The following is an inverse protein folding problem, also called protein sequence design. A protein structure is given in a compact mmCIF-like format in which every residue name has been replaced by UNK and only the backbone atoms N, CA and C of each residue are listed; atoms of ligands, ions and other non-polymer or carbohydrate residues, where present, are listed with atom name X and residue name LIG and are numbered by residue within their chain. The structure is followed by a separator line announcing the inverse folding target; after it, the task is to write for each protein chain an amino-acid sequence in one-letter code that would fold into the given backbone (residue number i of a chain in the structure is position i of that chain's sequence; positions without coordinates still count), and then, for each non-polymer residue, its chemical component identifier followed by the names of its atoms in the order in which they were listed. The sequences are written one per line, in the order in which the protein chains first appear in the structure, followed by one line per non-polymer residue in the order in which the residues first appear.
data_IF_813780077912
#
_entry.id   IF_813780077912
#
_cell.length_a   1.000
_cell.length_b   1.000
_cell.length_c   1.000
_cell.angle_alpha   90.00
_cell.angle_beta   90.00
_cell.angle_gamma   90.00
#
_symmetry.space_group_name_H-M   'P 1'
#
loop_
_entity.id
_entity.type
_entity.pdbx_description
1 polymer ?
#
# COMPACT_ATOMS: atom_id res chain seq x y z
N UNK A 1 -12.49 1.88 26.98
CA UNK A 1 -11.97 0.80 25.87
C UNK A 1 -12.34 1.48 24.68
N UNK A 2 -10.84 1.34 24.14
CA UNK A 2 -10.46 2.24 23.21
C UNK A 2 -11.15 1.00 22.00
N UNK A 3 -11.73 2.16 20.83
CA UNK A 3 -12.50 1.32 19.92
C UNK A 3 -11.63 0.80 18.83
N UNK A 4 -12.01 -0.66 18.89
CA UNK A 4 -11.02 -1.65 18.37
C UNK A 4 -10.98 -1.12 16.72
N UNK A 5 -10.08 -1.28 16.02
CA UNK A 5 -9.83 -0.35 14.46
C UNK A 5 -10.29 -1.92 13.68
N UNK A 6 -11.30 -0.90 12.94
CA UNK A 6 -12.11 -1.70 11.71
C UNK A 6 -11.17 -2.02 10.48
N UNK A 7 -10.79 -3.27 9.93
CA UNK A 7 -10.31 -3.00 8.77
C UNK A 7 -10.84 -3.65 7.77
N UNK A 8 -10.76 -3.51 6.63
CA UNK A 8 -11.70 -3.69 5.71
C UNK A 8 -10.15 -4.49 4.71
N UNK A 9 -10.75 -5.68 4.18
CA UNK A 9 -9.81 -6.79 3.45
C UNK A 9 -10.15 -7.54 2.21
N UNK A 10 -9.80 -7.01 1.04
CA UNK A 10 -10.04 -7.57 -0.39
C UNK A 10 -9.57 -8.37 -0.74
N UNK A 11 -10.14 -9.59 -0.97
CA UNK A 11 -9.91 -10.84 -1.70
C UNK A 11 -8.33 -11.10 -2.82
N UNK A 12 -8.27 -9.82 -3.15
CA UNK A 12 -7.32 -9.71 -4.23
C UNK A 12 -8.09 -10.80 -5.46
N UNK A 13 -7.19 -11.45 -5.81
CA UNK A 13 -7.38 -12.47 -7.17
C UNK A 13 -8.06 -14.08 -6.26
N UNK A 14 -9.49 -14.17 -6.95
CA UNK A 14 -10.10 -15.17 -6.69
C UNK A 14 -9.53 -16.36 -7.21
N UNK A 15 -8.79 -16.70 -8.11
CA UNK A 15 -7.60 -17.84 -8.54
C UNK A 15 -6.25 -17.91 -7.65
N UNK A 16 -5.78 -16.98 -6.94
CA UNK A 16 -4.65 -16.46 -6.49
C UNK A 16 -5.06 -16.79 -4.82
N UNK A 17 -3.99 -16.52 -4.21
CA UNK A 17 -3.27 -16.82 -2.87
C UNK A 17 -4.05 -15.87 -1.82
N UNK A 18 -4.86 -15.19 -2.10
CA UNK A 18 -5.75 -13.54 -1.33
C UNK A 18 -6.57 -14.07 -0.28
N UNK A 19 -7.36 -15.30 -0.48
CA UNK A 19 -8.28 -16.33 0.70
C UNK A 19 -7.32 -16.78 1.60
N UNK A 20 -6.46 -17.60 1.16
CA UNK A 20 -5.56 -18.53 1.69
C UNK A 20 -4.57 -17.82 2.99
N UNK A 21 -4.28 -16.22 2.45
CA UNK A 21 -3.58 -15.52 3.05
C UNK A 21 -4.37 -15.20 4.36
N UNK A 22 -5.70 -14.74 4.39
CA UNK A 22 -6.72 -13.91 5.04
C UNK A 22 -6.93 -14.74 6.09
N UNK A 23 -7.15 -16.38 5.78
CA UNK A 23 -7.93 -17.35 6.20
C UNK A 23 -7.13 -17.50 7.04
N UNK A 24 -5.52 -17.74 6.96
CA UNK A 24 -4.15 -18.39 7.69
C UNK A 24 -4.17 -17.33 8.38
N UNK A 25 -3.95 -16.18 8.05
CA UNK A 25 -3.91 -14.77 9.21
C UNK A 25 -4.74 -14.57 10.38
N UNK A 26 -5.90 -15.33 10.11
CA UNK A 26 -6.98 -15.04 11.62
C UNK A 26 -7.47 -16.37 11.88
N UNK A 27 -6.72 -17.47 11.66
CA UNK A 27 -6.30 -19.01 12.66
C UNK A 27 -6.09 -18.61 14.12
N UNK A 28 -5.23 -16.77 13.95
CA UNK A 28 -4.80 -17.16 15.39
C UNK A 28 -6.01 -16.01 16.15
N UNK A 29 -6.54 -16.68 17.08
CA UNK A 29 -7.65 -15.65 17.55
C UNK A 29 -7.40 -14.05 18.38
N UNK A 30 -5.75 -13.99 18.33
CA UNK A 30 -5.27 -12.90 19.04
C UNK A 30 -5.54 -11.88 17.98
N UNK A 31 -5.33 -11.95 16.49
CA UNK A 31 -5.80 -11.21 15.55
C UNK A 31 -6.72 -10.42 16.39
N UNK A 32 -8.22 -11.01 16.16
CA UNK A 32 -9.20 -10.50 16.10
C UNK A 32 -9.46 -9.72 17.78
N UNK A 33 -8.45 -9.83 18.58
CA UNK A 33 -7.87 -8.97 20.03
C UNK A 33 -7.56 -7.43 19.39
N UNK A 34 -7.12 -7.70 18.22
CA UNK A 34 -6.47 -6.00 17.87
C UNK A 34 -7.32 -5.56 16.86
N UNK A 35 -8.24 -5.90 16.21
CA UNK A 35 -8.95 -5.20 14.98
C UNK A 35 -10.34 -6.41 14.66
N UNK A 36 -10.94 -5.26 14.00
CA UNK A 36 -12.72 -6.02 13.30
C UNK A 36 -12.82 -5.94 12.25
N UNK A 37 -11.77 -6.97 11.13
CA UNK A 37 -11.71 -7.65 10.65
C UNK A 37 -13.12 -7.65 9.26
N UNK A 38 -13.32 -7.14 8.03
CA UNK A 38 -14.43 -7.24 7.19
C UNK A 38 -13.66 -7.24 5.73
N UNK A 39 -14.26 -9.07 5.15
CA UNK A 39 -13.41 -9.35 3.91
C UNK A 39 -14.86 -9.01 3.02
N UNK A 40 -14.12 -8.24 2.09
CA UNK A 40 -14.78 -7.90 0.63
C UNK A 40 -14.69 -8.67 0.16
N UNK A 41 -15.43 -10.09 -0.25
CA UNK A 41 -14.92 -10.98 -1.13
C UNK A 41 -16.44 -12.11 -1.56
N UNK A 42 -16.45 -12.81 -1.77
CA UNK A 42 -17.72 -13.91 -2.14
C UNK A 42 -17.70 -15.11 -0.79
N UNK A 43 -18.57 -15.54 0.07
CA UNK A 43 -18.72 -16.27 0.92
C UNK A 43 -18.46 -17.97 -0.02
N UNK A 44 -19.11 -17.94 -1.12
CA UNK A 44 -19.00 -18.86 -1.60
C UNK A 44 -17.19 -19.25 -2.10
N UNK A 45 -16.78 -18.45 -2.80
CA UNK A 45 -15.60 -18.75 -3.46
C UNK A 45 -14.67 -18.99 -1.69
N UNK A 46 -14.80 -18.08 -0.58
CA UNK A 46 -13.76 -18.82 0.48
C UNK A 46 -14.17 -19.64 1.02
N UNK A 47 -15.33 -20.42 0.97
CA UNK A 47 -15.76 -21.42 1.31
C UNK A 47 -14.93 -22.75 0.73
N UNK A 48 -14.66 -22.63 -0.61
CA UNK A 48 -14.15 -23.15 -1.44
C UNK A 48 -12.57 -23.56 -1.37
N UNK A 49 -12.09 -21.66 -1.07
CA UNK A 49 -10.64 -22.24 -1.03
C UNK A 49 -10.63 -22.54 0.29
N UNK A 50 -11.09 -22.24 1.87
CA UNK A 50 -11.22 -22.74 2.97
C UNK A 50 -11.02 -24.44 2.85
N UNK A 51 -12.05 -25.28 2.16
CA UNK A 51 -12.19 -26.49 2.28
C UNK A 51 -11.17 -27.52 1.44
N UNK A 52 -10.45 -26.41 0.49
CA UNK A 52 -9.64 -27.15 -0.38
C UNK A 52 -8.37 -26.98 -0.23
N UNK A 53 -7.60 -25.98 0.68
CA UNK A 53 -6.68 -25.84 1.66
C UNK A 53 -7.01 -26.14 3.36
N UNK A 54 -7.90 -27.05 3.53
CA UNK A 54 -8.07 -28.14 4.55
C UNK A 54 -8.21 -26.86 5.81
N UNK A 55 -8.77 -25.53 5.70
CA UNK A 55 -8.61 -24.88 6.81
C UNK A 55 -9.75 -24.76 7.66
N UNK A 56 -9.63 -24.89 9.05
CA UNK A 56 -10.74 -24.14 9.89
C UNK A 56 -11.37 -22.84 10.21
N UNK A 57 -10.89 -22.03 9.79
CA UNK A 57 -10.55 -20.14 9.96
C UNK A 57 -12.17 -20.33 9.64
N UNK A 58 -13.31 -20.13 10.79
CA UNK A 58 -14.64 -19.58 10.99
C UNK A 58 -14.87 -18.10 10.79
N UNK A 59 -15.35 -18.12 9.68
CA UNK A 59 -15.79 -16.24 9.09
C UNK A 59 -17.82 -16.32 9.46
N UNK A 60 -18.03 -15.19 9.80
CA UNK A 60 -19.41 -15.10 9.83
C UNK A 60 -19.94 -13.90 8.73
N UNK A 61 -21.12 -14.44 7.97
CA UNK A 61 -21.55 -13.56 6.92
C UNK A 61 -22.50 -12.47 7.33
N UNK A 62 -22.15 -11.33 6.74
CA UNK A 62 -22.89 -10.14 6.73
C UNK A 62 -23.26 -9.50 5.24
N UNK A 63 -24.41 -8.75 5.51
CA UNK A 63 -24.99 -7.71 4.57
C UNK A 63 -24.19 -6.29 4.12
N UNK A 64 -24.17 -6.17 5.54
CA UNK A 64 -23.57 -4.26 5.70
C UNK A 64 -22.34 -3.89 6.06
N UNK A 65 -21.31 -3.55 6.01
CA UNK A 65 -19.92 -3.56 6.77
C UNK A 65 -20.54 -2.82 8.25
N UNK A 66 -21.73 -2.43 8.42
CA UNK A 66 -21.85 -1.48 9.70
C UNK A 66 -22.81 -2.75 10.75
N UNK A 67 -22.27 -4.25 10.13
CA UNK A 67 -23.30 -5.25 10.93
C UNK A 67 -22.15 -6.06 11.46
N UNK A 68 -21.00 -5.61 11.01
CA UNK A 68 -19.50 -6.61 11.28
C UNK A 68 -19.42 -6.42 13.38
N UNK A 69 -19.06 -7.55 13.43
CA UNK A 69 -19.08 -8.29 14.18
C UNK A 69 -17.57 -8.47 15.33
N UNK A 70 -17.07 -7.33 16.05
CA UNK A 70 -16.08 -6.73 16.81
C UNK A 70 -15.05 -8.20 16.93
N UNK A 71 -15.71 -9.48 17.55
CA UNK A 71 -14.70 -10.16 17.72
C UNK A 71 -14.96 -11.27 16.55
N UNK A 72 -14.80 -11.00 15.50
CA UNK A 72 -15.59 -12.11 14.56
C UNK A 72 -14.42 -11.85 13.16
N UNK A 73 -13.86 -12.64 12.79
CA UNK A 73 -13.76 -12.76 10.92
C UNK A 73 -15.21 -12.64 10.06
N UNK A 74 -15.49 -11.03 9.52
CA UNK A 74 -16.87 -10.80 9.08
C UNK A 74 -16.16 -11.00 7.79
N UNK A 75 -17.66 -11.61 6.60
CA UNK A 75 -17.13 -12.07 5.32
C UNK A 75 -18.41 -10.92 4.56
N UNK A 76 -18.18 -9.97 3.93
CA UNK A 76 -18.96 -9.09 2.77
C UNK A 76 -19.33 -9.68 1.64
N UNK A 77 -20.44 -9.74 1.40
CA UNK A 77 -20.59 -9.74 0.06
C UNK A 77 -20.54 -9.61 -0.85
N UNK A 78 -19.41 -8.76 -1.55
CA UNK A 78 -19.14 -7.66 -2.87
C UNK A 78 -19.57 -7.93 -4.30
N UNK A 79 -19.79 -9.11 -4.18
CA UNK A 79 -20.41 -9.33 -5.94
C UNK A 79 -21.13 -10.65 -5.68
N UNK A 80 -22.10 -11.19 -6.68
CA UNK A 80 -23.07 -11.85 -6.28
C UNK A 80 -22.32 -13.23 -7.97
N UNK A 81 -21.97 -12.70 -8.71
CA UNK A 81 -21.48 -13.19 -10.02
C UNK A 81 -21.01 -14.86 -9.44
N UNK A 82 -21.42 -15.69 -10.10
CA UNK A 82 -20.50 -17.11 -10.22
C UNK A 82 -19.31 -17.05 -10.58
N UNK A 83 -17.93 -17.00 -9.97
CA UNK A 83 -16.89 -17.02 -10.49
C UNK A 83 -16.45 -18.51 -10.26
N UNK A 84 -16.06 -19.10 -11.44
CA UNK A 84 -15.57 -20.74 -11.28
C UNK A 84 -13.82 -20.10 -10.93
N UNK A 85 -13.33 -20.98 -9.69
CA UNK A 85 -11.97 -20.55 -9.02
C UNK A 85 -10.83 -21.66 -9.97
N UNK A 86 -10.05 -21.41 -11.02
CA UNK A 86 -8.87 -22.01 -11.76
C UNK A 86 -7.49 -21.52 -10.47
N UNK A 87 -7.01 -22.37 -9.55
CA UNK A 87 -6.26 -21.99 -8.74
C UNK A 87 -5.05 -22.01 -9.49
N UNK A 88 -4.14 -20.37 -9.67
CA UNK A 88 -3.02 -20.08 -10.46
C UNK A 88 -2.89 -19.51 -11.50
N UNK A 89 -4.51 -19.53 -12.11
CA UNK A 89 -4.59 -19.10 -13.65
C UNK A 89 -5.59 -17.54 -13.54
N UNK A 90 -5.35 -16.49 -13.57
CA UNK A 90 -5.83 -15.62 -13.68
C UNK A 90 -6.50 -15.66 -14.58
N UNK A 91 -7.96 -15.20 -14.44
CA UNK A 91 -8.98 -15.12 -15.79
C UNK A 91 -9.55 -13.66 -15.57
N UNK A 92 -10.37 -13.32 -17.03
CA UNK A 92 -10.78 -11.85 -16.66
C UNK A 92 -12.11 -11.62 -15.66
N UNK A 93 -13.07 -13.09 -15.56
CA UNK A 93 -13.86 -12.92 -14.49
C UNK A 93 -12.96 -12.51 -12.82
N UNK A 94 -11.56 -13.39 -12.45
CA UNK A 94 -11.19 -13.32 -11.19
C UNK A 94 -10.77 -12.25 -10.93
N UNK A 95 -10.61 -11.26 -11.99
CA UNK A 95 -9.83 -9.94 -12.58
C UNK A 95 -10.78 -8.85 -11.88
N UNK A 96 -12.33 -9.02 -12.34
CA UNK A 96 -13.75 -8.07 -12.40
C UNK A 96 -14.11 -8.66 -11.08
N UNK A 97 -14.17 -9.56 -10.38
CA UNK A 97 -14.68 -9.94 -9.14
C UNK A 97 -13.21 -9.26 -7.95
N UNK A 98 -12.36 -8.95 -8.09
CA UNK A 98 -10.96 -8.46 -7.20
C UNK A 98 -11.69 -7.21 -7.50
N UNK A 99 -11.65 -6.39 -8.74
CA UNK A 99 -11.96 -4.69 -9.00
C UNK A 99 -13.52 -4.26 -8.15
N UNK A 100 -14.62 -5.68 -8.43
CA UNK A 100 -15.77 -4.91 -7.51
C UNK A 100 -15.95 -5.29 -6.06
N UNK A 101 -14.93 -6.42 -5.56
CA UNK A 101 -14.83 -6.23 -4.23
C UNK A 101 -13.26 -4.55 -3.66
N UNK A 102 -12.88 -4.57 -4.48
CA UNK A 102 -11.99 -3.20 -4.28
C UNK A 102 -13.20 -1.76 -4.46
N UNK A 103 -13.81 -1.95 -5.74
CA UNK A 103 -14.22 -0.52 -5.57
C UNK A 103 -15.53 -0.48 -4.73
N UNK A 104 -16.28 -1.35 -4.02
CA UNK A 104 -17.06 -1.48 -2.85
C UNK A 104 -16.40 -1.20 -1.48
N UNK A 105 -14.93 -1.89 -1.18
CA UNK A 105 -14.69 -1.57 0.13
C UNK A 105 -13.79 0.12 -0.30
N UNK A 106 -13.54 0.69 -1.36
CA UNK A 106 -13.40 2.47 -1.63
C UNK A 106 -14.75 3.30 -1.07
N UNK A 107 -15.64 2.62 -1.71
CA UNK A 107 -17.09 3.33 -1.31
C UNK A 107 -17.47 3.54 0.44
N UNK A 108 -17.13 2.27 0.98
CA UNK A 108 -17.04 2.10 2.15
C UNK A 108 -16.07 3.33 3.40
N UNK A 109 -15.35 3.24 2.55
CA UNK A 109 -14.00 3.57 3.23
C UNK A 109 -14.61 5.66 3.29
N UNK A 110 -14.96 5.64 1.97
CA UNK A 110 -15.56 7.27 2.06
C UNK A 110 -16.46 7.44 2.92
N UNK A 111 -17.17 6.51 3.03
CA UNK A 111 -18.25 6.31 4.16
C UNK A 111 -18.07 6.47 5.54
N UNK A 112 -16.92 5.93 5.54
CA UNK A 112 -15.93 6.14 7.09
C UNK A 112 -16.57 4.96 8.16
N UNK A 113 -16.80 3.69 7.26
CA UNK A 113 -17.13 2.61 7.75
C UNK A 113 -16.14 1.72 7.99
N UNK A 114 -15.05 1.95 7.99
CA UNK A 114 -13.64 1.27 8.81
C UNK A 114 -12.48 2.41 8.51
N UNK A 115 -11.88 2.26 9.37
CA UNK A 115 -10.65 3.05 9.35
C UNK A 115 -9.39 2.42 8.67
N UNK A 116 -9.15 1.29 7.95
CA UNK A 116 -8.45 1.24 7.26
C UNK A 116 -8.68 0.07 5.68
N UNK A 117 -7.82 0.06 4.74
CA UNK A 117 -8.09 -0.67 3.68
C UNK A 117 -6.76 -1.65 3.82
N UNK A 118 -6.66 -3.12 3.82
CA UNK A 118 -5.88 -3.91 3.26
C UNK A 118 -6.24 -4.78 2.17
N UNK A 119 -5.11 -4.65 0.63
CA UNK A 119 -5.71 -5.64 -0.10
C UNK A 119 -4.68 -6.47 -0.21
N UNK A 120 -5.78 -8.11 -0.32
CA UNK A 120 -4.65 -8.86 -0.84
C UNK A 120 -3.95 -8.95 -2.18
N UNK A 121 -3.13 -9.48 -2.92
CA UNK A 121 -2.79 -9.61 -4.16
C UNK A 121 -3.24 -9.58 -5.17
N UNK A 122 -3.07 -8.81 -6.29
CA UNK A 122 -3.76 -8.74 -7.34
C UNK A 122 -2.45 -9.00 -8.42
N UNK A 123 -3.37 -9.75 -9.75
CA UNK A 123 -2.23 -9.73 -11.12
C UNK A 123 -1.74 -8.13 -11.19
N UNK A 124 -0.44 -8.58 -11.33
CA UNK A 124 0.40 -7.13 -10.96
C UNK A 124 0.31 -5.60 -12.48
N UNK A 125 -0.56 -6.27 -13.31
CA UNK A 125 -0.89 -5.14 -14.81
C UNK A 125 -2.13 -4.32 -14.11
N UNK A 126 -2.86 -4.56 -12.71
CA UNK A 126 -3.65 -3.96 -12.46
C UNK A 126 -3.97 -3.77 -11.19
N UNK A 127 -2.57 -2.85 -11.05
CA UNK A 127 -3.25 -1.89 -10.05
C UNK A 127 -3.77 -0.53 -10.35
N UNK A 128 -5.04 -0.97 -9.38
CA UNK A 128 -6.53 0.41 -10.04
C UNK A 128 -5.21 1.42 -9.11
N UNK A 129 -5.66 2.74 -10.03
CA UNK A 129 -5.01 3.97 -9.47
C UNK A 129 -3.52 4.29 -9.20
N UNK A 130 -3.20 4.14 -9.83
CA UNK A 130 -2.09 5.26 -10.48
C UNK A 130 -2.84 7.33 -10.05
N UNK A 131 -3.66 6.88 -9.24
CA UNK A 131 -4.16 8.41 -8.99
C UNK A 131 -2.62 9.01 -8.39
N UNK A 132 -2.02 10.24 -9.39
CA UNK A 132 -1.52 11.42 -9.32
C UNK A 132 -1.16 11.41 -7.88
N UNK A 133 -2.38 11.75 -7.28
CA UNK A 133 -2.47 12.40 -5.68
C UNK A 133 -2.28 11.61 -4.86
N UNK A 134 -2.14 9.97 -4.88
CA UNK A 134 -1.24 9.11 -3.51
C UNK A 134 -0.42 9.03 -3.52
N UNK A 135 0.36 8.25 -2.57
CA UNK A 135 1.73 8.35 -2.52
C UNK A 135 2.00 6.58 -1.97
N UNK A 136 2.60 5.95 -2.90
CA UNK A 136 2.96 4.76 -2.55
C UNK A 136 4.63 5.09 -1.09
N UNK A 137 4.07 4.13 -0.36
CA UNK A 137 5.06 3.87 0.61
C UNK A 137 5.76 2.72 1.31
N UNK A 138 6.76 2.08 0.66
CA UNK A 138 7.17 1.03 0.91
C UNK A 138 7.69 1.21 2.08
N UNK A 139 7.53 -0.58 2.93
CA UNK A 139 8.29 0.09 4.35
C UNK A 139 8.87 -1.69 4.67
N UNK A 140 9.77 -1.71 5.77
CA UNK A 140 10.04 -2.97 6.01
C UNK A 140 10.76 -2.11 7.36
N UNK A 141 10.77 -2.59 8.58
CA UNK A 141 11.58 -2.56 9.69
C UNK A 141 11.53 -0.66 9.89
N UNK A 142 12.67 -0.49 10.02
CA UNK A 142 13.47 1.00 9.75
C UNK A 142 13.27 1.28 8.28
N UNK A 143 12.83 0.97 7.47
CA UNK A 143 12.92 1.70 6.38
C UNK A 143 11.93 1.77 5.37
N UNK A 144 11.34 3.41 5.43
CA UNK A 144 10.67 4.17 4.39
C UNK A 144 11.27 4.70 3.30
N UNK A 145 10.73 3.83 2.06
CA UNK A 145 10.74 4.11 0.63
C UNK A 145 9.39 4.90 0.28
N UNK A 146 8.73 6.03 -0.89
CA UNK A 146 8.48 6.68 -1.20
C UNK A 146 8.91 7.05 -2.59
N UNK A 147 7.97 6.65 -3.58
CA UNK A 147 8.62 6.80 -4.97
C UNK A 147 7.43 8.28 -5.30
N UNK A 148 8.17 9.12 -6.03
CA UNK A 148 7.50 10.12 -6.54
C UNK A 148 6.88 9.89 -7.63
N UNK A 149 7.77 9.65 -8.97
CA UNK A 149 6.64 8.14 -10.10
C UNK A 149 6.71 6.89 -9.53
N UNK A 150 5.52 6.47 -10.30
CA UNK A 150 5.21 4.88 -9.97
C UNK A 150 4.86 4.22 -11.08
N UNK A 151 5.29 2.84 -11.58
CA UNK A 151 5.17 2.29 -12.89
C UNK A 151 4.78 3.01 -14.22
N UNK A 152 6.00 3.94 -14.60
CA UNK A 152 6.02 4.66 -15.19
C UNK A 152 7.43 4.27 -16.13
N UNK A 153 6.76 4.03 -17.88
CA UNK A 153 8.29 3.56 -18.80
C UNK A 153 9.49 4.71 -18.00
N UNK A 154 10.65 3.94 -18.31
CA UNK A 154 11.29 4.52 -17.87
C UNK A 154 11.99 5.98 -18.24
N UNK A 155 11.98 5.88 -20.19
CA UNK A 155 12.07 7.09 -21.16
C UNK A 155 10.87 8.27 -20.45
N UNK A 156 9.71 8.00 -19.37
CA UNK A 156 8.97 8.96 -19.50
C UNK A 156 9.01 9.61 -17.57
N UNK A 157 9.71 9.08 -16.95
CA UNK A 157 9.88 9.16 -15.98
C UNK A 157 10.94 10.85 -15.58
N UNK A 158 11.64 11.39 -16.46
CA UNK A 158 12.29 12.66 -16.10
C UNK A 158 11.11 13.67 -16.92
N UNK A 159 10.54 13.36 -17.95
CA UNK A 159 9.14 14.31 -18.09
C UNK A 159 8.37 14.52 -16.50
N UNK A 160 8.18 13.39 -16.23
CA UNK A 160 6.94 13.50 -14.93
C UNK A 160 7.89 14.00 -13.55
N UNK A 161 8.57 14.28 -13.68
CA UNK A 161 9.29 14.90 -12.22
C UNK A 161 9.38 16.09 -12.36
N UNK A 162 8.54 17.02 -11.27
CA UNK A 162 8.11 18.07 -11.28
C UNK A 162 8.11 19.02 -10.26
N UNK A 163 8.64 20.01 -10.11
CA UNK A 163 9.09 20.84 -8.78
C UNK A 163 7.35 21.17 -7.82
N UNK A 164 6.30 21.01 -8.35
CA UNK A 164 5.00 20.77 -8.03
C UNK A 164 4.60 19.63 -7.12
N UNK A 165 4.89 18.59 -8.30
CA UNK A 165 4.60 17.42 -7.79
C UNK A 165 5.57 16.84 -6.69
N UNK A 166 6.97 17.25 -6.46
CA UNK A 166 8.08 16.66 -5.43
C UNK A 166 7.71 18.00 -4.21
N UNK A 167 6.82 18.83 -3.92
CA UNK A 167 6.28 19.37 -2.91
C UNK A 167 5.18 18.08 -2.76
N UNK A 168 4.75 18.12 -3.44
CA UNK A 168 3.41 17.47 -3.03
C UNK A 168 3.57 16.17 -2.32
N UNK A 169 4.43 14.85 -3.16
CA UNK A 169 4.42 14.17 -2.66
C UNK A 169 5.28 14.14 -1.18
N UNK A 170 6.25 15.11 -0.79
CA UNK A 170 6.79 15.23 -0.04
C UNK A 170 5.82 15.61 1.51
N UNK A 171 5.19 16.47 0.75
CA UNK A 171 3.45 16.93 1.89
C UNK A 171 3.27 15.94 2.58
N UNK A 172 2.62 14.70 1.60
CA UNK A 172 1.68 13.45 1.61
C UNK A 172 2.87 12.50 2.86
N UNK A 173 3.77 12.62 1.97
CA UNK A 173 4.99 11.39 2.80
C UNK A 173 5.18 11.93 4.22
N UNK A 174 5.51 13.02 4.78
CA UNK A 174 5.72 13.97 5.78
C UNK A 174 4.14 13.93 7.00
N UNK A 175 3.39 13.97 6.56
CA UNK A 175 1.82 13.87 6.82
C UNK A 175 1.81 12.22 7.38
N UNK A 176 2.26 11.28 6.24
CA UNK A 176 1.86 10.06 6.91
C UNK A 176 2.70 9.18 8.06
N UNK A 177 4.21 9.94 7.63
CA UNK A 177 5.32 9.86 8.67
C UNK A 177 5.12 9.88 10.28
N UNK A 178 4.24 11.24 10.16
CA UNK A 178 3.60 11.89 11.69
C UNK A 178 2.24 11.19 11.64
N UNK A 179 1.33 11.38 11.11
CA UNK A 179 0.23 10.32 11.64
C UNK A 179 0.04 8.57 11.63
N UNK A 180 0.94 8.38 10.64
CA UNK A 180 0.65 6.38 10.55
C UNK A 180 1.82 5.92 10.86
N UNK A 181 2.83 6.22 10.98
CA UNK A 181 4.44 6.04 11.89
C UNK A 181 4.81 6.52 13.22
N UNK A 182 3.86 7.45 14.00
CA UNK A 182 3.94 8.20 14.69
C UNK A 182 5.52 8.88 14.87
N UNK A 183 5.76 9.49 13.83
CA UNK A 183 7.35 10.18 13.96
C UNK A 183 7.27 11.44 13.99
N UNK A 184 7.09 12.03 15.33
CA UNK A 184 7.24 13.55 15.14
C UNK A 184 7.89 14.72 14.46
N UNK A 185 9.33 14.41 14.07
CA UNK A 185 10.11 15.01 13.36
C UNK A 185 11.01 14.61 12.33
N UNK A 186 9.82 14.05 11.09
CA UNK A 186 10.41 13.33 10.13
C UNK A 186 11.79 13.64 9.53
N UNK A 187 12.67 13.35 9.46
CA UNK A 187 13.73 13.43 8.60
C UNK A 187 13.78 12.61 7.39
N UNK A 188 13.70 13.34 6.14
CA UNK A 188 13.10 13.36 4.52
C UNK A 188 14.48 13.05 3.67
N UNK A 189 14.80 12.07 3.27
CA UNK A 189 15.90 12.18 2.13
C UNK A 189 15.74 12.15 0.84
N UNK A 190 15.48 12.85 -0.15
CA UNK A 190 15.84 12.71 -1.38
C UNK A 190 16.81 12.42 -2.29
N UNK A 191 16.55 11.70 -3.21
CA UNK A 191 17.03 10.87 -4.32
C UNK A 191 17.27 12.07 -5.33
N UNK A 192 18.98 12.09 -5.71
CA UNK A 192 18.61 12.83 -7.61
C UNK A 192 17.70 11.46 -8.57
N UNK A 193 17.84 12.03 -9.55
CA UNK A 193 16.69 11.29 -10.59
C UNK A 193 18.06 10.63 -11.34
N UNK A 194 19.11 11.37 -11.36
CA UNK A 194 20.39 11.04 -12.02
C UNK A 194 21.57 10.89 -11.52
N UNK A 195 22.60 9.06 -11.76
CA UNK A 195 23.28 9.16 -10.78
C UNK A 195 25.01 9.60 -11.05
N UNK A 196 24.70 11.55 -11.72
CA UNK A 196 24.87 12.19 -11.71
C UNK A 196 24.69 13.70 -11.91
N UNK A 197 24.09 13.99 -11.19
CA UNK A 197 23.44 15.47 -10.79
C UNK A 197 23.29 16.20 -12.23
N UNK A 198 22.98 16.57 -12.47
CA UNK A 198 22.64 17.23 -14.39
C UNK A 198 21.38 18.45 -13.86
N UNK A 199 21.06 18.96 -14.94
CA UNK A 199 19.88 19.97 -15.11
C UNK A 199 18.73 19.64 -14.41
N UNK A 200 17.96 18.31 -14.52
CA UNK A 200 17.05 18.24 -13.54
C UNK A 200 17.21 18.84 -12.41
N UNK A 201 18.31 18.34 -11.24
CA UNK A 201 18.63 18.12 -10.16
C UNK A 201 18.38 20.24 -10.08
N UNK A 202 19.09 20.55 -10.43
CA UNK A 202 19.43 21.78 -10.57
C UNK A 202 18.20 22.53 -10.72
N UNK A 203 17.74 22.56 -11.81
CA UNK A 203 16.17 23.27 -12.14
C UNK A 203 15.40 22.77 -11.34
N UNK A 204 14.99 21.77 -11.03
CA UNK A 204 13.93 21.01 -10.45
C UNK A 204 13.95 20.56 -9.17
N UNK A 205 14.66 19.73 -9.02
CA UNK A 205 14.85 19.24 -7.57
C UNK A 205 15.16 20.00 -6.78
N UNK A 206 16.55 21.04 -6.45
CA UNK A 206 16.91 21.58 -5.75
C UNK A 206 16.16 22.87 -5.38
N UNK A 207 15.58 22.85 -6.09
CA UNK A 207 14.37 24.47 -5.97
C UNK A 207 13.08 23.83 -5.28
N UNK A 208 12.53 22.78 -5.61
CA UNK A 208 11.66 22.21 -5.15
C UNK A 208 11.89 21.59 -3.58
N UNK A 209 13.06 21.26 -2.91
CA UNK A 209 13.38 21.19 -1.92
C UNK A 209 13.37 22.48 -0.73
N UNK A 210 14.31 23.62 -1.30
CA UNK A 210 14.43 24.48 -0.96
C UNK A 210 12.74 25.04 -0.54
N UNK A 211 11.69 25.19 -1.44
CA UNK A 211 10.26 25.04 -0.99
C UNK A 211 10.01 24.26 -0.14
N UNK A 212 10.24 23.12 0.41
CA UNK A 212 9.85 22.09 0.78
C UNK A 212 10.39 22.78 2.20
N UNK A 213 11.49 22.92 2.52
CA UNK A 213 12.68 23.48 3.66
C UNK A 213 11.67 24.81 4.57
N UNK A 214 11.48 25.56 3.42
CA UNK A 214 10.74 27.12 3.77
C UNK A 214 9.19 26.06 4.52
N UNK A 215 9.16 25.06 3.92
CA UNK A 215 7.35 24.96 4.76
C UNK A 215 7.60 24.34 6.16
N UNK A 216 8.96 23.93 6.91
CA UNK A 216 9.03 23.83 7.48
C UNK A 216 9.45 21.99 7.81
N UNK A 217 9.28 21.44 6.38
CA UNK A 217 9.76 20.36 6.60
C UNK A 217 11.07 19.41 6.38
N UNK A 218 11.57 18.62 7.08
CA UNK A 218 13.19 17.98 7.16
C UNK A 218 13.32 17.33 6.07
N UNK A 219 13.71 18.26 4.39
CA UNK A 219 14.28 17.29 3.76
C UNK A 219 15.68 17.78 3.33
N UNK A 220 15.99 16.84 3.03
CA UNK A 220 17.63 16.68 2.42
C UNK A 220 17.93 16.32 1.28
N UNK A 221 19.34 16.44 0.45
CA UNK A 221 19.00 16.00 -0.88
C UNK A 221 19.46 17.03 -1.91
N UNK A 222 19.35 16.50 -3.18
CA UNK A 222 19.40 15.45 -3.87
C UNK A 222 20.39 14.73 -3.17
N UNK A 223 20.53 13.22 -3.03
CA UNK A 223 21.73 12.55 -3.02
C UNK A 223 21.46 11.45 -4.38
N UNK A 224 22.64 11.23 -4.79
CA UNK A 224 22.91 10.08 -5.54
C UNK A 224 22.59 8.35 -5.12
N UNK A 225 21.80 7.55 -5.94
CA UNK A 225 21.30 6.25 -5.03
C UNK A 225 22.47 5.34 -4.51
N UNK A 226 23.36 5.32 -5.47
CA UNK A 226 24.69 4.46 -5.33
C UNK A 226 25.24 5.34 -3.97
N UNK A 227 25.40 6.19 -3.62
CA UNK A 227 26.72 6.78 -2.61
C UNK A 227 25.18 6.82 -1.42
N UNK A 228 24.04 7.31 -1.66
CA UNK A 228 23.41 6.85 -0.53
C UNK A 228 22.95 5.77 0.36
N UNK A 229 23.02 4.69 -0.67
CA UNK A 229 22.72 3.69 -0.09
C UNK A 229 24.34 2.64 0.23
N UNK A 230 25.15 2.38 -0.58
CA UNK A 230 26.71 2.39 -0.74
C UNK A 230 27.39 2.80 0.66
N UNK A 231 26.79 4.19 1.21
CA UNK A 231 27.67 4.71 2.29
C UNK A 231 26.56 4.08 3.65
N UNK A 232 25.60 3.97 3.87
CA UNK A 232 24.20 3.81 4.58
C UNK A 232 24.14 4.89 5.13
N UNK A 233 23.74 5.90 4.56
CA UNK A 233 23.60 7.05 4.74
C UNK A 233 21.82 6.94 4.64
N UNK A 234 21.01 6.32 4.74
CA UNK A 234 19.65 5.72 4.65
C UNK A 234 19.33 5.63 6.31
N UNK A 235 20.56 5.18 7.34
CA UNK A 235 19.95 4.37 8.47
C UNK A 235 20.18 6.20 9.71
N UNK A 236 20.34 6.98 8.86
CA UNK A 236 19.74 8.27 8.75
C UNK A 236 18.53 9.64 8.73
N UNK A 237 17.61 8.60 7.90
CA UNK A 237 16.60 9.41 7.97
C UNK A 237 15.41 8.09 7.95
N UNK A 238 14.21 8.85 8.55
CA UNK A 238 13.19 8.09 8.61
C UNK A 238 12.18 7.90 7.55
N UNK A 239 12.82 8.01 6.36
CA UNK A 239 11.97 7.89 4.56
C UNK A 239 13.17 8.41 3.87
N UNK A 240 12.61 7.70 2.74
CA UNK A 240 13.63 8.13 1.34
C UNK A 240 12.27 8.61 0.56
N UNK A 241 12.52 9.82 -0.51
CA UNK A 241 12.06 9.71 -1.43
C UNK A 241 12.78 9.34 -2.48
N UNK A 242 12.40 8.67 -3.56
CA UNK A 242 13.06 7.58 -4.98
C UNK A 242 12.22 8.41 -5.92
N UNK A 243 12.95 9.23 -7.05
CA UNK A 243 12.44 9.33 -8.36
C UNK A 243 11.88 8.04 -8.95
N UNK A 244 11.59 7.20 -8.92
CA UNK A 244 11.23 5.76 -9.79
C UNK A 244 11.16 5.11 -9.14
N UNK A 245 10.52 3.57 -9.85
CA UNK A 245 10.71 2.22 -9.12
C UNK A 245 11.97 1.68 -8.63
N UNK A 246 13.17 1.50 -9.87
CA UNK A 246 14.36 0.82 -9.71
C UNK A 246 15.30 1.77 -9.10
N UNK A 247 14.74 2.68 -8.11
CA UNK A 247 15.79 3.56 -7.22
C UNK A 247 15.34 2.95 -6.01
N UNK A 248 14.06 3.01 -5.51
CA UNK A 248 13.51 2.42 -4.54
C UNK A 248 12.84 0.71 -4.39
N UNK A 249 13.16 0.24 -5.20
CA UNK A 249 13.28 -1.31 -5.03
C UNK A 249 14.76 -1.87 -4.80
N UNK A 250 15.37 -1.59 -5.17
CA UNK A 250 16.80 -1.95 -4.53
C UNK A 250 16.82 -2.40 -3.34
N UNK A 251 16.25 -1.77 -2.29
CA UNK A 251 16.00 -2.21 -1.04
C UNK A 251 15.11 -2.79 -0.85
N UNK A 252 14.54 -3.65 -1.75
CA UNK A 252 13.37 -4.63 -1.79
C UNK A 252 14.45 -5.71 -1.74
N UNK A 253 15.19 -5.67 -2.63
CA UNK A 253 15.93 -7.25 -2.58
C UNK A 253 16.67 -7.70 -1.51
N UNK A 254 17.08 -6.88 -0.90
CA UNK A 254 17.91 -6.46 0.71
C UNK A 254 17.06 -7.40 2.06
N UNK A 255 16.31 -7.23 1.89
CA UNK A 255 15.29 -7.25 3.08
C UNK A 255 13.90 -7.97 2.38
N UNK A 256 13.94 -8.85 3.47
CA UNK A 256 12.75 -10.33 3.31
C UNK A 256 11.41 -9.13 4.31
N UNK A 257 10.51 -9.13 3.26
CA UNK A 257 9.15 -8.88 3.85
C UNK A 257 8.48 -7.74 3.71
N UNK A 258 9.24 -6.93 2.31
CA UNK A 258 8.53 -5.22 2.49
C UNK A 258 6.63 -5.37 2.55
N UNK A 259 6.24 -4.28 3.09
CA UNK A 259 5.13 -3.94 3.18
C UNK A 259 4.66 -2.39 2.75
N UNK A 260 3.36 -2.11 1.83
CA UNK A 260 3.36 -1.37 0.82
C UNK A 260 1.92 -0.72 1.09
N UNK A 261 2.42 0.38 1.65
CA UNK A 261 1.32 2.14 2.03
C UNK A 261 0.88 2.37 1.02
N UNK A 262 0.06 2.75 0.06
CA UNK A 262 -0.66 3.77 -0.14
C UNK A 262 -1.62 4.76 0.47
N UNK A 263 -0.74 6.08 0.54
CA UNK A 263 -0.99 7.29 1.30
C UNK A 263 -1.52 8.18 0.76
N UNK A 264 -3.12 8.37 1.06
CA UNK A 264 -3.81 9.65 0.22
C UNK A 264 -4.28 10.92 1.30
N UNK A 265 -4.76 12.06 1.49
CA UNK A 265 -4.89 12.62 1.86
C UNK A 265 -6.46 12.30 2.92
N UNK A 266 -7.10 11.73 2.33
CA UNK A 266 -8.42 11.12 3.37
C UNK A 266 -8.02 9.01 2.99
N UNK A 267 -7.44 8.71 2.51
CA UNK A 267 -7.56 7.08 2.40
C UNK A 267 -6.07 6.14 2.83
N UNK A 268 -6.78 5.25 3.75
CA UNK A 268 -5.00 4.67 4.21
C UNK A 268 -5.90 3.12 3.13
N UNK A 269 -4.18 2.95 2.39
CA UNK A 269 -4.36 1.49 1.77
C UNK A 269 -3.08 1.18 2.31
N UNK A 270 -3.31 -0.39 2.75
CA UNK A 270 -2.11 -0.93 3.03
C UNK A 270 -2.02 -2.07 1.81
N UNK A 271 -1.07 -2.49 1.41
CA UNK A 271 -0.84 -3.45 0.88
C UNK A 271 0.49 -4.53 0.93
N UNK A 272 -0.41 -5.92 1.31
CA UNK A 272 0.56 -6.77 1.79
C UNK A 272 1.33 -7.80 0.63
N UNK A 273 2.32 -7.39 0.39
CA UNK A 273 3.32 -8.32 -0.43
C UNK A 273 3.92 -9.22 -0.11
N UNK A 274 3.40 -10.55 -0.03
CA UNK A 274 4.45 -11.54 0.61
C UNK A 274 4.88 -12.23 -0.49
N UNK A 275 6.25 -13.34 0.03
CA UNK A 275 6.81 -13.89 -1.64
C UNK A 275 6.54 -15.29 -0.92
#
# INVERSE_FOLDING_TARGET
MDKKIRVAITHGDTNGIGYEIILKAFEDSGMLEMCTPIIYGNPKIATYHRNALQLETPFSIISKAEDAHPDKLNMLASFDEEVKVEFGSPTPESAEAARKALQRAKEDLKNGLYDVLVQAPVVPNRTPDANDKSLLIMFADDIRIALATNHLPLKDVAANITADKLVEKCRLLHTSLKRDFRINNPRIAVLALNPQPGAEEENIITPALKTIEESGIQVYGPFTADDFFGNGLHYGFDAILAMYDDQGNVQKVLTDGLRLLSAGMTQRTIWHCMR
#
